data_IF_946684220915
#
_entry.id   IF_946684220915
#
_cell.length_a   1.000
_cell.length_b   1.000
_cell.length_c   1.000
_cell.angle_alpha   90.00
_cell.angle_beta   90.00
_cell.angle_gamma   90.00
#
_symmetry.space_group_name_H-M   'P 1'
#
loop_
_entity.id
_entity.type
_entity.pdbx_description
1 polymer ?
#
# COMPACT_ATOMS: atom_id res chain seq x y z
N UNK A 1 0.70 -4.61 14.91
CA UNK A 1 -0.27 -3.75 14.56
C UNK A 1 -1.24 -4.46 13.83
N UNK A 2 -2.45 -3.71 13.62
CA UNK A 2 -3.69 -4.45 13.48
C UNK A 2 -4.12 -5.73 12.36
N UNK A 3 -3.00 -4.96 11.31
CA UNK A 3 -3.21 -6.12 10.24
C UNK A 3 -2.09 -7.34 10.41
N UNK A 4 -0.80 -7.18 11.06
CA UNK A 4 -0.14 -8.22 11.25
C UNK A 4 -0.91 -9.01 12.18
N UNK A 5 -1.57 -8.59 13.25
CA UNK A 5 -2.45 -9.56 14.12
C UNK A 5 -3.66 -10.32 13.30
N UNK A 6 -4.63 -9.51 12.07
CA UNK A 6 -5.24 -10.24 11.16
C UNK A 6 -4.76 -11.33 10.52
N UNK A 7 -3.17 -11.39 10.05
CA UNK A 7 -2.81 -12.41 9.18
C UNK A 7 -1.94 -13.40 9.81
N UNK A 8 -2.25 -13.27 11.33
CA UNK A 8 -2.05 -14.38 12.42
C UNK A 8 -2.96 -15.07 12.38
N UNK A 9 -4.00 -14.41 12.29
CA UNK A 9 -5.37 -14.82 13.33
C UNK A 9 -5.62 -15.98 12.03
N UNK A 10 -5.79 -15.23 10.35
CA UNK A 10 -6.04 -15.87 9.14
C UNK A 10 -5.15 -17.52 9.01
N UNK A 11 -3.71 -17.25 9.22
CA UNK A 11 -3.11 -18.49 9.20
C UNK A 11 -3.63 -19.50 10.44
N UNK A 12 -3.90 -19.01 11.84
CA UNK A 12 -4.55 -20.09 12.61
C UNK A 12 -5.68 -20.64 12.29
N UNK A 13 -6.20 -20.10 11.47
CA UNK A 13 -7.68 -20.10 11.02
C UNK A 13 -7.24 -21.60 10.56
N UNK A 14 -6.45 -21.61 9.47
CA UNK A 14 -5.70 -22.78 8.12
C UNK A 14 -5.80 -24.13 8.92
N UNK A 15 -5.24 -24.02 10.49
CA UNK A 15 -4.45 -25.31 11.33
C UNK A 15 -5.41 -26.28 11.31
N UNK A 16 -6.74 -26.41 11.58
CA UNK A 16 -8.14 -27.59 11.32
C UNK A 16 -7.81 -28.03 9.87
N UNK A 17 -7.81 -27.71 9.26
CA UNK A 17 -7.80 -28.13 7.65
C UNK A 17 -6.61 -28.83 7.56
N UNK A 18 -5.69 -28.23 7.56
CA UNK A 18 -4.35 -28.70 7.62
C UNK A 18 -4.12 -30.32 8.30
N UNK A 19 -4.53 -30.09 9.47
CA UNK A 19 -4.22 -31.53 10.37
C UNK A 19 -5.64 -32.11 9.64
N UNK A 20 -6.64 -32.06 9.61
CA UNK A 20 -7.78 -33.17 8.63
C UNK A 20 -6.76 -33.51 7.39
N UNK A 21 -6.03 -32.90 6.26
CA UNK A 21 -6.12 -33.36 5.29
C UNK A 21 -7.00 -32.90 4.24
N UNK A 22 -7.97 -31.79 4.67
CA UNK A 22 -8.71 -31.04 3.57
C UNK A 22 -7.92 -29.72 2.62
N UNK A 23 -7.49 -30.04 0.93
CA UNK A 23 -7.13 -29.43 0.29
C UNK A 23 -6.10 -29.27 0.57
N UNK A 24 -5.49 -30.10 0.94
CA UNK A 24 -3.49 -29.97 1.79
C UNK A 24 -2.62 -29.06 1.55
N UNK A 25 -2.79 -29.28 -0.39
CA UNK A 25 -1.45 -28.46 -1.20
C UNK A 25 -1.74 -27.23 -1.11
N UNK A 26 -3.07 -27.13 -0.95
CA UNK A 26 -3.72 -25.35 -1.44
C UNK A 26 -3.86 -24.65 -0.07
N UNK A 27 -3.93 -25.78 1.11
CA UNK A 27 -3.93 -25.35 2.78
C UNK A 27 -2.54 -25.12 3.58
N UNK A 28 -1.68 -25.70 2.79
CA UNK A 28 -0.52 -25.42 2.87
C UNK A 28 0.37 -24.46 2.46
N UNK A 29 -0.13 -24.28 0.87
CA UNK A 29 0.69 -22.86 -0.27
C UNK A 29 -0.03 -21.73 0.27
N UNK A 30 -1.34 -21.51 1.32
CA UNK A 30 -2.11 -20.48 1.32
C UNK A 30 -1.14 -19.88 2.69
N UNK A 31 -0.67 -20.95 3.38
CA UNK A 31 -0.32 -20.02 4.85
C UNK A 31 1.06 -20.15 4.71
N UNK A 32 1.72 -20.77 3.71
CA UNK A 32 2.89 -19.89 3.32
C UNK A 32 2.53 -18.40 3.01
N UNK A 33 1.96 -18.15 1.44
CA UNK A 33 1.37 -16.97 1.28
C UNK A 33 0.90 -16.07 2.30
N UNK A 34 0.20 -16.40 3.77
CA UNK A 34 0.07 -16.00 4.95
C UNK A 34 0.99 -15.29 5.99
N UNK A 35 1.97 -16.11 6.05
CA UNK A 35 3.53 -15.92 6.87
C UNK A 35 4.32 -14.82 5.50
N UNK A 36 4.41 -15.37 4.64
CA UNK A 36 5.15 -14.40 3.97
C UNK A 36 3.87 -12.36 4.15
N UNK A 37 3.36 -12.79 3.53
CA UNK A 37 2.15 -11.41 3.90
C UNK A 37 2.41 -10.67 4.87
N UNK A 38 2.76 -11.30 6.91
CA UNK A 38 3.00 -11.21 7.79
C UNK A 38 4.32 -10.29 7.39
N UNK A 39 5.37 -11.40 6.96
CA UNK A 39 6.98 -10.58 6.84
C UNK A 39 6.98 -9.71 6.50
N UNK A 40 6.44 -9.33 4.92
CA UNK A 40 6.11 -8.34 4.52
C UNK A 40 5.94 -7.27 4.89
N UNK A 41 4.53 -6.78 6.00
CA UNK A 41 3.69 -6.26 6.86
C UNK A 41 4.68 -5.66 7.84
N UNK A 42 5.65 -6.43 8.30
CA UNK A 42 6.84 -5.56 9.32
C UNK A 42 8.24 -5.24 8.56
N UNK A 43 8.54 -5.83 7.40
CA UNK A 43 9.47 -4.80 6.43
C UNK A 43 8.89 -3.62 6.29
N UNK A 44 7.86 -3.41 5.68
CA UNK A 44 6.78 -2.24 5.91
C UNK A 44 6.84 -1.16 6.66
N UNK A 45 6.43 -1.86 8.46
CA UNK A 45 7.37 -0.86 9.16
C UNK A 45 8.66 -0.55 9.31
N UNK A 46 9.54 -1.41 9.06
CA UNK A 46 10.68 -1.26 9.49
C UNK A 46 11.55 -0.05 8.01
N UNK A 47 10.40 0.04 6.86
CA UNK A 47 11.46 0.42 6.02
C UNK A 47 10.76 2.01 6.46
N UNK A 48 9.05 2.48 6.71
CA UNK A 48 8.46 3.53 7.27
C UNK A 48 9.33 4.22 8.49
N UNK A 49 10.10 3.10 9.00
CA UNK A 49 11.16 3.86 10.65
C UNK A 49 12.33 4.21 10.07
N UNK A 50 12.82 4.02 8.97
CA UNK A 50 13.91 4.76 8.12
C UNK A 50 13.57 5.94 7.71
N UNK A 51 12.51 6.08 7.20
CA UNK A 51 11.98 7.69 6.99
C UNK A 51 11.39 8.34 8.44
N UNK A 52 11.39 8.17 9.49
CA UNK A 52 11.03 8.56 10.65
C UNK A 52 9.36 8.46 11.18
N UNK A 53 8.97 6.90 10.33
CA UNK A 53 7.45 7.17 10.60
C UNK A 53 7.37 5.89 11.84
N UNK A 54 6.47 6.42 12.38
CA UNK A 54 5.79 5.21 13.23
C UNK A 54 4.16 4.37 12.48
N UNK A 55 4.70 3.61 11.98
CA UNK A 55 2.94 3.08 10.62
C UNK A 55 2.47 1.84 11.56
N UNK A 56 2.88 1.54 13.01
CA UNK A 56 2.35 0.44 13.91
C UNK A 56 0.66 0.80 14.31
N UNK A 57 0.74 2.04 14.07
CA UNK A 57 -0.52 1.97 14.43
C UNK A 57 -1.69 2.68 13.50
N UNK A 58 -2.94 3.02 13.38
CA UNK A 58 -3.78 3.97 12.77
C UNK A 58 -3.33 5.11 12.11
N UNK A 59 -3.19 5.51 10.71
CA UNK A 59 -3.79 7.49 10.42
C UNK A 59 -4.34 8.27 11.83
N UNK A 60 -4.10 9.00 12.22
CA UNK A 60 -4.58 9.77 12.90
C UNK A 60 -4.83 11.34 12.29
N UNK A 61 -4.57 12.11 11.44
CA UNK A 61 -4.30 12.72 10.51
C UNK A 61 -4.73 12.73 8.91
N UNK A 62 -4.96 13.77 8.06
CA UNK A 62 -4.87 13.30 6.75
C UNK A 62 -3.50 13.25 6.30
N UNK A 63 -2.30 14.17 6.31
CA UNK A 63 -1.53 13.83 6.30
C UNK A 63 -0.79 12.47 6.63
N UNK A 64 -0.95 11.99 7.91
CA UNK A 64 -0.55 10.52 8.01
C UNK A 64 -1.15 9.66 6.93
N UNK A 65 -2.80 10.17 7.01
CA UNK A 65 -3.69 8.71 6.29
C UNK A 65 -2.76 8.54 4.43
N UNK A 66 -2.56 10.26 3.89
CA UNK A 66 -2.00 9.67 2.90
C UNK A 66 -0.35 9.39 2.96
N UNK A 67 0.16 10.13 4.07
CA UNK A 67 1.39 9.18 3.95
C UNK A 67 1.78 7.81 4.44
N UNK A 68 0.67 7.17 4.89
CA UNK A 68 0.69 5.51 5.52
C UNK A 68 0.00 4.60 4.51
N UNK A 69 -0.87 5.02 3.47
CA UNK A 69 -1.09 4.86 2.00
C UNK A 69 0.25 4.80 0.91
N UNK A 70 0.94 6.05 1.07
CA UNK A 70 2.20 6.27 0.13
C UNK A 70 3.29 5.19 0.61
N UNK A 71 3.73 4.68 1.75
CA UNK A 71 4.43 3.76 2.42
C UNK A 71 3.87 2.41 1.79
N UNK A 72 2.49 1.81 2.09
CA UNK A 72 2.15 1.00 1.52
C UNK A 72 2.43 0.58 -0.45
N UNK A 73 2.17 1.77 -0.42
CA UNK A 73 2.37 1.95 -2.43
C UNK A 73 3.64 1.91 -2.73
N UNK A 74 4.56 2.46 -1.76
CA UNK A 74 5.66 2.48 -2.14
C UNK A 74 6.69 0.85 -1.50
N UNK A 75 6.44 0.37 -0.34
CA UNK A 75 6.66 -1.49 -0.70
C UNK A 75 6.46 -2.08 -1.37
N UNK A 76 5.46 -2.17 -2.48
CA UNK A 76 4.62 -2.67 -3.76
C UNK A 76 6.14 -2.33 -4.85
N UNK A 77 6.23 -1.03 -4.77
CA UNK A 77 7.01 -0.52 -6.22
C UNK A 77 8.51 -0.85 -5.60
N UNK A 78 9.07 -1.69 -4.41
CA UNK A 78 10.23 -1.16 -3.90
C UNK A 78 10.33 -2.81 -3.96
N UNK A 79 9.75 -3.42 -4.46
CA UNK A 79 9.65 -5.45 -4.31
C UNK A 79 9.03 -5.83 -5.19
N UNK A 80 8.26 -4.95 -6.13
CA UNK A 80 7.71 -5.74 -7.46
C UNK A 80 8.24 -4.68 -8.36
N UNK A 81 8.58 -5.47 -10.10
CA UNK A 81 8.56 -4.75 -10.84
C UNK A 81 7.67 -4.70 -12.28
N UNK A 82 6.12 -5.06 -11.50
CA UNK A 82 5.25 -5.60 -12.36
C UNK A 82 4.86 -4.66 -13.37
N UNK A 83 4.52 -4.76 -15.05
CA UNK A 83 3.93 -3.90 -16.09
C UNK A 83 3.29 -2.96 -15.82
N UNK A 84 1.90 -3.31 -14.64
CA UNK A 84 1.00 -2.09 -14.47
C UNK A 84 1.25 -2.07 -12.69
N UNK A 85 0.96 -1.46 -11.82
CA UNK A 85 1.48 -1.26 -10.44
C UNK A 85 0.45 0.07 -9.90
N UNK A 86 -0.89 -0.55 -10.20
CA UNK A 86 -1.58 0.59 -9.83
C UNK A 86 -2.67 0.76 -8.55
N UNK A 87 -2.62 2.28 -8.00
CA UNK A 87 -2.82 2.58 -6.81
C UNK A 87 -4.06 2.75 -6.12
N UNK A 88 -5.13 1.82 -6.96
CA UNK A 88 -6.21 1.62 -6.90
C UNK A 88 -7.55 2.83 -6.40
N UNK A 89 -8.26 2.93 -5.78
CA UNK A 89 -9.28 4.02 -5.59
C UNK A 89 -9.03 4.19 -4.12
N UNK A 90 -8.66 5.59 -4.32
CA UNK A 90 -8.09 6.11 -2.72
C UNK A 90 -8.19 7.53 -2.55
N UNK A 91 -8.87 8.19 -3.86
CA UNK A 91 -9.51 9.52 -3.94
C UNK A 91 -10.82 9.64 -2.41
N UNK A 92 -11.56 9.03 -2.30
CA UNK A 92 -12.50 9.55 -1.37
C UNK A 92 -12.23 8.75 -0.24
N UNK A 93 -11.58 7.79 -0.10
CA UNK A 93 -10.61 7.18 1.00
C UNK A 93 -10.24 8.59 1.76
N UNK A 94 -8.95 9.08 1.22
CA UNK A 94 -8.11 10.08 1.49
C UNK A 94 -9.43 11.44 2.04
N UNK A 95 -10.35 11.73 1.05
CA UNK A 95 -11.12 12.95 1.60
C UNK A 95 -11.78 12.85 2.77
N UNK A 96 -12.09 11.48 3.03
CA UNK A 96 -13.02 11.13 4.60
C UNK A 96 -11.97 11.97 5.62
N UNK A 97 -10.69 11.75 5.51
CA UNK A 97 -9.57 12.44 6.49
C UNK A 97 -9.45 14.00 6.41
N UNK A 98 -9.01 14.46 4.85
CA UNK A 98 -9.33 15.66 4.89
C UNK A 98 -10.48 16.83 5.17
N UNK A 99 -11.59 15.68 4.79
CA UNK A 99 -12.73 16.54 5.61
C UNK A 99 -12.86 16.77 6.63
N UNK A 100 -12.51 15.83 7.48
CA UNK A 100 -12.90 16.02 9.19
C UNK A 100 -11.69 16.54 9.40
N UNK A 101 -10.12 17.01 9.03
CA UNK A 101 -9.64 17.99 9.44
C UNK A 101 -9.17 19.54 8.90
N UNK A 102 -10.10 19.40 8.14
CA UNK A 102 -10.74 21.11 7.42
C UNK A 102 -12.07 21.21 8.38
N UNK A 103 -12.76 20.25 8.75
CA UNK A 103 -13.96 21.13 9.71
C UNK A 103 -13.26 21.35 11.07
N UNK A 104 -12.34 20.56 11.85
CA UNK A 104 -11.33 20.58 12.89
C UNK A 104 -10.65 21.80 12.56
N UNK A 105 -10.57 22.54 11.35
CA UNK A 105 -9.33 23.49 11.38
C UNK A 105 -7.90 23.03 11.42
N UNK A 106 -7.22 22.37 11.20
CA UNK A 106 -6.12 20.91 11.37
C UNK A 106 -5.86 21.98 9.85
N UNK A 107 -5.94 21.72 9.13
CA UNK A 107 -5.76 22.22 7.90
C UNK A 107 -6.68 23.15 6.76
N UNK A 108 -5.99 23.96 5.71
CA UNK A 108 -6.48 24.62 5.18
C UNK A 108 -6.59 24.08 3.65
N UNK A 109 -7.89 24.53 2.62
CA UNK A 109 -7.73 24.09 1.15
C UNK A 109 -6.10 23.85 1.05
N UNK A 110 -5.41 24.83 0.87
CA UNK A 110 -4.19 25.07 0.19
C UNK A 110 -3.27 23.73 0.64
N UNK A 111 -3.55 23.65 1.96
CA UNK A 111 -2.69 22.94 2.65
C UNK A 111 -2.93 21.03 2.26
N UNK A 112 -4.25 21.04 2.24
CA UNK A 112 -4.99 19.63 1.51
C UNK A 112 -4.47 19.46 -0.01
N UNK A 113 -4.32 20.97 -0.79
CA UNK A 113 -3.93 20.63 -2.50
C UNK A 113 -2.38 20.53 -2.13
N UNK A 114 -1.34 20.36 -1.50
CA UNK A 114 -0.25 20.78 -1.16
C UNK A 114 0.48 19.14 -1.29
N UNK A 115 -0.54 18.53 -0.02
CA UNK A 115 -0.79 17.35 0.71
C UNK A 115 -0.74 16.23 -0.55
N UNK A 116 -1.38 16.71 -1.25
CA UNK A 116 -2.17 15.48 -2.32
C UNK A 116 -1.06 15.99 -3.38
N UNK A 117 -0.52 17.16 -3.89
CA UNK A 117 0.48 17.30 -4.99
C UNK A 117 1.77 16.49 -4.64
N UNK A 118 2.05 16.79 -3.07
CA UNK A 118 3.34 16.04 -3.18
C UNK A 118 2.84 14.47 -3.19
N UNK A 119 1.92 13.66 -2.24
CA UNK A 119 1.43 12.13 -3.04
C UNK A 119 1.74 11.80 -4.39
N UNK A 120 1.28 12.55 -5.36
CA UNK A 120 0.83 12.95 -6.56
C UNK A 120 2.36 12.66 -7.12
N UNK A 121 3.29 13.88 -7.15
CA UNK A 121 4.18 14.11 -7.20
C UNK A 121 5.67 12.77 -6.98
N UNK A 122 5.39 11.84 -5.65
CA UNK A 122 5.79 10.73 -5.79
C UNK A 122 5.34 9.82 -6.53
N UNK A 123 4.36 9.76 -6.69
CA UNK A 123 4.07 8.35 -7.61
C UNK A 123 4.49 8.80 -9.00
N UNK A 124 4.78 10.14 -9.65
CA UNK A 124 5.04 10.62 -10.77
C UNK A 124 6.67 9.88 -10.90
N UNK A 125 7.61 9.86 -9.63
CA UNK A 125 8.96 9.83 -9.52
C UNK A 125 9.11 7.83 -9.84
N UNK A 126 7.78 7.57 -9.46
CA UNK A 126 8.04 5.62 -9.43
C UNK A 126 8.74 5.58 -11.01
N UNK A 127 9.69 4.66 -11.05
CA UNK A 127 10.61 3.84 -12.10
C UNK A 127 11.18 2.61 -12.16
N UNK A 128 11.11 1.67 -12.68
CA UNK A 128 11.95 0.39 -13.04
C UNK A 128 12.77 0.81 -13.92
N UNK A 129 13.72 -0.37 -13.96
CA UNK A 129 14.64 -0.68 -14.42
C UNK A 129 14.45 -1.57 -15.89
N UNK A 130 14.30 -1.44 -17.33
CA UNK A 130 13.21 -2.22 -17.94
C UNK A 130 14.30 -2.11 -19.50
N UNK A 131 13.75 -3.41 -20.12
CA UNK A 131 15.09 -3.89 -21.52
C UNK A 131 14.46 -2.64 -22.48
N UNK A 132 15.53 -2.57 -23.55
CA UNK A 132 15.25 -1.50 -24.95
C UNK A 132 13.92 -2.27 -25.34
N UNK A 133 13.69 -3.71 -25.98
CA UNK A 133 12.40 -4.49 -26.21
C UNK A 133 11.15 -4.13 -25.70
N UNK A 134 11.34 -4.07 -24.16
CA UNK A 134 10.28 -3.91 -23.18
C UNK A 134 9.95 -2.08 -23.77
N UNK A 135 10.69 -0.87 -23.52
CA UNK A 135 10.17 -0.41 -23.67
C UNK A 135 9.66 0.70 -25.12
N UNK A 136 10.10 -0.59 -25.87
CA UNK A 136 9.91 -0.59 -27.46
C UNK A 136 8.19 -0.81 -27.49
N UNK A 137 7.50 -2.04 -26.64
CA UNK A 137 6.33 -2.51 -26.55
C UNK A 137 5.61 -1.52 -25.78
N UNK A 138 6.42 -0.79 -24.89
CA UNK A 138 5.84 -0.05 -23.78
C UNK A 138 5.96 1.22 -23.64
N UNK A 139 5.75 2.06 -25.18
CA UNK A 139 6.50 3.14 -25.44
C UNK A 139 6.29 4.21 -24.21
N UNK A 140 6.74 5.12 -23.78
CA UNK A 140 6.81 5.68 -23.01
C UNK A 140 6.95 5.07 -21.36
N UNK A 141 8.13 5.47 -20.51
CA UNK A 141 8.37 5.27 -19.41
C UNK A 141 7.07 5.62 -17.93
N UNK A 142 6.31 4.53 -18.40
CA UNK A 142 4.92 4.89 -17.99
C UNK A 142 4.44 3.86 -16.77
N UNK A 143 5.14 4.58 -15.57
CA UNK A 143 4.54 3.99 -14.09
C UNK A 143 3.15 3.90 -14.35
N UNK A 144 2.52 3.20 -14.74
CA UNK A 144 0.82 3.30 -14.68
C UNK A 144 0.31 2.96 -13.05
N UNK A 145 0.17 4.09 -12.63
CA UNK A 145 -0.28 4.92 -11.14
C UNK A 145 -1.32 5.02 -11.31
N UNK A 146 -2.44 4.34 -12.67
CA UNK A 146 -3.85 4.34 -12.23
C UNK A 146 -4.88 4.89 -11.28
N UNK A 147 -5.12 6.10 -10.63
CA UNK A 147 -6.47 5.86 -9.57
C UNK A 147 -7.51 5.89 -10.49
N UNK A 148 -8.65 5.38 -9.61
CA UNK A 148 -9.80 5.85 -9.75
C UNK A 148 -10.55 7.13 -9.17
N UNK A 149 -10.99 7.90 -10.16
CA UNK A 149 -11.68 9.01 -9.47
C UNK A 149 -13.33 8.43 -9.98
N UNK A 150 -14.37 8.82 -8.97
CA UNK A 150 -15.53 9.26 -9.40
C UNK A 150 -15.78 9.94 -8.55
N UNK A 151 -16.49 10.94 -9.11
CA UNK A 151 -17.38 11.78 -9.05
C UNK A 151 -18.74 11.43 -8.24
#
# INVERSE_FOLDING_TARGET
>A
SYLVRERELQFADLQSRLEKGEDLEATIRLREELAEHRHALLQIQEMAAKYGFDISRPAQNAQEAVQWLYFAYLAAVKSQNGGAMSLGRTASFLDIYIERDFKAGVLNEQQAQELIDHFIMKIRMVRFLRTPEFDSLFSGDAGWGWTVVRW
#
